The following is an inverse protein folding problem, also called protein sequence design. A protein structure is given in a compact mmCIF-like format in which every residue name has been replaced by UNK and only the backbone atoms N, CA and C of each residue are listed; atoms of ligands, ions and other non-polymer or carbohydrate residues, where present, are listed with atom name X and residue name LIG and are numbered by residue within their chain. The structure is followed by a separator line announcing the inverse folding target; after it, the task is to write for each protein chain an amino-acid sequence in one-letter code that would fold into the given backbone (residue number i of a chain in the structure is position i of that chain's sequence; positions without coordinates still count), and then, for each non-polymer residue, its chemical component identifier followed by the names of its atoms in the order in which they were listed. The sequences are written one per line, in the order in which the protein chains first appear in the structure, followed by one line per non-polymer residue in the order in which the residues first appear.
data_IF_652850019125
#
_entry.id   IF_652850019125
#
_cell.length_a   1.000
_cell.length_b   1.000
_cell.length_c   1.000
_cell.angle_alpha   90.00
_cell.angle_beta   90.00
_cell.angle_gamma   90.00
#
_symmetry.space_group_name_H-M   'P 1'
#
loop_
_entity.id
_entity.type
_entity.pdbx_description
1 polymer ?
#
# COMPACT_ATOMS: atom_id res chain seq x y z
N UNK A 1 53.17 -50.00 48.37
CA UNK A 1 52.59 -51.37 48.07
C UNK A 1 51.34 -51.55 48.77
N UNK A 2 50.41 -52.45 48.17
CA UNK A 2 50.17 -52.96 46.54
C UNK A 2 48.97 -53.14 46.10
N UNK A 3 48.31 -52.70 44.94
CA UNK A 3 47.23 -53.40 44.22
C UNK A 3 46.96 -54.34 44.25
N UNK A 4 45.82 -55.16 43.90
CA UNK A 4 45.35 -54.87 42.93
C UNK A 4 43.59 -55.38 42.69
N UNK A 5 43.48 -55.24 41.45
CA UNK A 5 42.04 -55.85 41.25
C UNK A 5 41.07 -55.55 40.46
N UNK A 6 41.01 -55.68 39.11
CA UNK A 6 39.70 -56.27 37.93
C UNK A 6 39.25 -57.43 38.70
N UNK A 7 38.29 -57.41 38.23
CA UNK A 7 38.26 -58.41 37.14
C UNK A 7 36.34 -57.71 36.71
N UNK A 8 36.40 -57.85 34.87
CA UNK A 8 35.05 -57.85 34.43
C UNK A 8 34.14 -59.21 34.52
N UNK A 9 33.45 -59.70 33.80
CA UNK A 9 32.54 -58.88 32.41
C UNK A 9 30.99 -60.20 33.24
N UNK A 10 29.95 -58.90 32.99
CA UNK A 10 28.94 -59.93 32.27
C UNK A 10 27.50 -59.33 31.78
N UNK A 11 27.89 -59.91 30.68
CA UNK A 11 26.87 -59.90 29.49
C UNK A 11 25.32 -59.67 30.42
N UNK A 12 24.33 -59.00 29.70
CA UNK A 12 22.98 -59.74 29.48
C UNK A 12 22.44 -58.75 28.33
N UNK A 13 22.80 -59.05 27.10
CA UNK A 13 21.80 -58.77 25.77
C UNK A 13 20.35 -58.71 26.41
N UNK A 14 19.73 -57.70 25.94
CA UNK A 14 18.25 -58.16 25.33
C UNK A 14 17.63 -57.00 24.85
N UNK A 15 17.36 -56.48 23.35
CA UNK A 15 16.68 -56.29 22.54
C UNK A 15 15.86 -55.03 23.37
N UNK A 16 15.86 -53.78 23.14
CA UNK A 16 14.55 -53.48 22.59
C UNK A 16 14.96 -52.17 21.22
N UNK A 17 13.99 -52.82 20.34
CA UNK A 17 13.56 -52.15 19.02
C UNK A 17 13.02 -51.30 19.69
N UNK A 18 13.88 -49.71 19.21
CA UNK A 18 13.42 -47.84 18.98
C UNK A 18 12.29 -48.61 18.06
N UNK A 19 11.40 -48.45 18.12
CA UNK A 19 10.14 -47.94 17.35
C UNK A 19 10.36 -46.31 16.62
N UNK A 20 11.39 -46.51 15.54
CA UNK A 20 10.92 -44.90 15.00
C UNK A 20 10.07 -44.42 14.65
N UNK A 21 9.51 -43.64 15.24
CA UNK A 21 7.61 -42.76 15.33
C UNK A 21 8.29 -42.01 14.31
N UNK A 22 8.01 -42.02 12.78
CA UNK A 22 7.81 -41.19 11.95
C UNK A 22 6.79 -40.51 12.37
N UNK A 23 7.26 -38.64 12.45
CA UNK A 23 6.68 -37.93 13.08
C UNK A 23 6.45 -37.56 11.63
N UNK A 24 5.07 -37.94 11.40
CA UNK A 24 4.24 -37.23 10.01
C UNK A 24 4.26 -35.90 10.24
N UNK A 25 4.54 -34.95 9.23
CA UNK A 25 4.28 -33.44 9.57
C UNK A 25 2.84 -33.46 9.05
N UNK A 26 2.14 -32.93 10.02
CA UNK A 26 0.52 -33.24 9.84
C UNK A 26 0.90 -31.42 9.29
N UNK A 27 0.08 -30.99 8.02
CA UNK A 27 -0.95 -30.60 7.90
C UNK A 27 -0.99 -29.16 8.06
N UNK A 28 -0.42 -28.52 7.02
CA UNK A 28 -1.21 -26.84 6.52
C UNK A 28 -2.68 -27.50 6.39
N UNK A 29 -3.37 -26.69 7.85
CA UNK A 29 -4.23 -26.49 7.88
C UNK A 29 -5.01 -25.36 7.18
N UNK A 30 -6.14 -24.96 6.74
CA UNK A 30 -6.56 -24.16 6.31
C UNK A 30 -6.26 -22.61 6.98
N UNK A 31 -5.11 -21.57 6.18
CA UNK A 31 -4.95 -20.61 6.93
C UNK A 31 -5.98 -19.39 7.26
N UNK A 32 -6.24 -19.70 8.56
CA UNK A 32 -7.34 -18.99 9.27
C UNK A 32 -7.73 -17.71 9.01
N UNK A 33 -8.63 -17.60 8.89
CA UNK A 33 -9.68 -16.52 8.11
C UNK A 33 -8.98 -15.29 8.64
N UNK A 34 -8.31 -15.22 10.31
CA UNK A 34 -7.56 -13.75 10.71
C UNK A 34 -6.47 -13.91 9.87
N UNK A 35 -5.82 -14.19 8.98
CA UNK A 35 -4.73 -14.05 8.40
C UNK A 35 -5.17 -13.51 7.61
N UNK A 36 -6.21 -13.17 6.91
CA UNK A 36 -6.41 -12.56 5.59
C UNK A 36 -7.18 -10.35 5.79
N UNK A 37 -6.87 -10.39 7.16
CA UNK A 37 -7.27 -9.06 7.62
C UNK A 37 -6.03 -8.21 7.55
N UNK A 38 -4.85 -9.14 7.50
CA UNK A 38 -3.65 -7.82 7.52
C UNK A 38 -2.91 -7.67 6.18
N UNK A 39 -3.65 -7.82 4.87
CA UNK A 39 -3.38 -7.63 4.12
C UNK A 39 -2.90 -5.92 4.06
N UNK A 40 -1.45 -4.97 3.40
CA UNK A 40 -1.18 -4.13 3.38
C UNK A 40 -2.36 -3.08 2.64
N UNK A 41 -2.68 -2.05 3.05
CA UNK A 41 -3.50 -0.97 2.96
C UNK A 41 -3.61 -0.80 1.20
N UNK A 42 -4.94 -1.36 0.51
CA UNK A 42 -4.98 -1.53 -0.93
C UNK A 42 -5.38 -0.21 -1.56
N UNK A 43 -4.54 0.29 -2.13
CA UNK A 43 -4.12 1.43 -2.77
C UNK A 43 -4.16 1.36 -4.14
N UNK A 44 -5.32 2.40 -4.94
CA UNK A 44 -5.31 2.42 -6.16
C UNK A 44 -5.08 3.69 -7.06
N UNK A 45 -4.07 4.13 -7.62
CA UNK A 45 -3.32 4.72 -8.20
C UNK A 45 -5.10 5.01 -9.81
N UNK A 46 -5.09 6.19 -9.49
CA UNK A 46 -6.12 6.57 -11.37
C UNK A 46 -5.12 7.55 -11.91
N UNK A 47 -5.08 7.46 -13.11
CA UNK A 47 -4.15 8.31 -14.15
C UNK A 47 -4.88 8.83 -15.51
N UNK A 48 -4.18 9.82 -16.08
CA UNK A 48 -5.05 9.91 -17.55
C UNK A 48 -4.00 10.03 -18.20
N UNK A 49 -3.96 9.55 -19.70
CA UNK A 49 -3.02 10.46 -20.69
C UNK A 49 -2.94 11.68 -21.38
N UNK A 50 -4.18 11.89 -21.09
CA UNK A 50 -4.98 13.32 -21.56
C UNK A 50 -5.56 14.24 -20.32
N UNK A 51 -6.19 15.23 -20.47
CA UNK A 51 -6.90 16.37 -19.72
C UNK A 51 -8.11 15.74 -20.37
N UNK A 52 -9.14 16.21 -19.41
CA UNK A 52 -10.65 16.03 -19.29
C UNK A 52 -11.50 14.81 -20.26
N UNK A 53 -10.96 13.80 -19.23
CA UNK A 53 -10.86 12.01 -19.51
C UNK A 53 -11.98 11.60 -18.84
N UNK A 54 -12.28 12.87 -17.53
CA UNK A 54 -13.53 12.09 -16.64
C UNK A 54 -12.87 11.27 -15.84
N UNK A 55 -11.61 11.56 -15.27
CA UNK A 55 -10.92 10.72 -13.95
C UNK A 55 -11.25 11.12 -12.66
N UNK A 56 -11.88 12.09 -12.81
CA UNK A 56 -12.03 12.45 -11.45
C UNK A 56 -13.63 11.09 -11.26
N UNK A 57 -14.78 11.43 -12.42
CA UNK A 57 -15.62 10.45 -12.17
C UNK A 57 -15.21 8.69 -11.63
N UNK A 58 -14.00 8.84 -12.31
CA UNK A 58 -14.19 7.38 -12.14
C UNK A 58 -13.85 6.60 -10.59
N UNK A 59 -12.72 8.06 -10.25
CA UNK A 59 -11.91 8.20 -8.63
C UNK A 59 -13.34 8.23 -8.05
N UNK A 60 -14.04 8.83 -8.36
CA UNK A 60 -15.68 9.03 -7.46
C UNK A 60 -16.06 7.92 -7.04
N UNK A 61 -17.07 7.23 -8.60
CA UNK A 61 -17.65 5.83 -8.47
C UNK A 61 -16.55 5.12 -7.57
N UNK A 62 -15.26 4.79 -8.09
CA UNK A 62 -14.67 4.08 -7.36
C UNK A 62 -14.76 4.17 -5.55
N UNK A 63 -14.07 5.22 -5.40
CA UNK A 63 -14.55 6.05 -3.75
C UNK A 63 -15.65 5.23 -3.45
N UNK A 64 -16.81 6.03 -3.88
CA UNK A 64 -18.08 5.54 -3.33
C UNK A 64 -18.53 3.74 -3.62
N UNK A 65 -17.87 3.49 -4.21
CA UNK A 65 -17.96 1.40 -4.40
C UNK A 65 -17.56 0.95 -3.02
N UNK A 66 -16.14 1.72 -3.05
CA UNK A 66 -15.31 1.14 -2.23
C UNK A 66 -16.05 0.81 -0.39
N UNK A 67 -16.44 2.72 -0.20
CA UNK A 67 -16.77 3.10 0.52
C UNK A 67 -18.05 2.07 1.67
N UNK A 68 -18.88 1.92 0.24
CA UNK A 68 -20.03 1.08 0.48
C UNK A 68 -19.69 -0.41 0.88
N UNK A 69 -18.43 -1.12 0.61
CA UNK A 69 -17.83 -1.84 1.05
C UNK A 69 -17.67 -2.18 2.54
N UNK A 70 -17.45 -1.13 3.38
CA UNK A 70 -17.45 -0.82 4.83
C UNK A 70 -15.30 -0.91 4.52
N UNK A 71 -15.41 -0.47 5.82
CA UNK A 71 -13.86 -0.08 5.82
C UNK A 71 -13.31 1.49 6.08
N UNK A 72 -12.41 1.78 6.47
CA UNK A 72 -11.75 3.25 6.34
C UNK A 72 -10.87 3.26 4.65
N UNK A 73 -12.10 4.18 4.12
CA UNK A 73 -11.41 4.49 2.58
C UNK A 73 -11.27 5.88 2.41
N UNK A 74 -10.13 5.94 2.43
CA UNK A 74 -9.31 7.39 2.36
C UNK A 74 -8.74 8.10 0.90
N UNK A 75 -9.01 9.30 0.53
CA UNK A 75 -8.53 9.60 -0.83
C UNK A 75 -7.48 10.44 -0.80
N UNK A 76 -6.46 10.56 -1.97
CA UNK A 76 -4.83 10.86 -1.68
C UNK A 76 -5.00 11.91 -2.97
N UNK A 77 -4.22 13.19 -2.81
CA UNK A 77 -4.36 13.75 -4.22
C UNK A 77 -2.71 14.21 -4.39
N UNK A 78 -1.70 13.51 -4.48
CA UNK A 78 -0.34 13.80 -4.74
C UNK A 78 0.20 15.22 -5.25
N UNK A 79 -0.92 15.92 -6.25
CA UNK A 79 -0.41 16.98 -6.88
C UNK A 79 -1.49 18.20 -6.85
N UNK A 80 -1.76 19.28 -6.19
CA UNK A 80 -2.93 20.27 -6.58
C UNK A 80 -1.96 20.60 -7.38
N UNK A 81 -2.96 21.52 -7.96
CA UNK A 81 -3.15 22.76 -8.73
C UNK A 81 -3.01 24.11 -8.30
N UNK A 82 -3.69 23.95 -6.92
CA UNK A 82 -3.89 25.60 -6.36
C UNK A 82 -2.84 25.12 -5.38
N UNK A 83 -2.63 26.90 -5.21
CA UNK A 83 -1.80 27.47 -4.43
C UNK A 83 -1.74 26.80 -2.82
N UNK A 84 -1.56 26.91 -2.13
CA UNK A 84 -1.86 26.50 -1.28
C UNK A 84 -2.91 27.18 -0.17
N UNK A 85 -3.12 28.14 -0.43
CA UNK A 85 -4.37 29.23 0.25
C UNK A 85 -5.73 28.88 -0.60
N UNK A 86 -5.61 27.95 -1.89
CA UNK A 86 -7.12 27.92 -2.58
C UNK A 86 -7.21 26.39 -2.44
N UNK A 87 -8.51 25.92 -2.10
CA UNK A 87 -8.78 24.46 -2.06
C UNK A 87 -9.03 23.92 -3.34
N UNK A 88 -8.73 22.58 -3.65
CA UNK A 88 -8.55 21.81 -4.77
C UNK A 88 -10.05 21.60 -4.83
N UNK A 89 -11.09 21.45 -5.70
CA UNK A 89 -12.62 21.12 -5.72
C UNK A 89 -12.48 20.05 -6.19
N UNK A 90 -11.72 19.23 -6.87
CA UNK A 90 -11.62 17.65 -7.07
C UNK A 90 -11.65 16.97 -5.65
N UNK A 91 -10.43 17.46 -4.59
CA UNK A 91 -10.24 17.37 -3.77
C UNK A 91 -11.52 17.29 -2.48
N UNK A 92 -12.51 18.51 -2.78
CA UNK A 92 -13.10 18.96 -2.11
C UNK A 92 -14.61 18.16 -2.45
N UNK A 93 -14.84 17.76 -3.36
CA UNK A 93 -16.00 16.44 -4.09
C UNK A 93 -15.68 15.37 -3.32
N UNK A 94 -14.62 14.85 -3.58
CA UNK A 94 -13.96 13.13 -3.15
C UNK A 94 -14.51 12.88 -1.24
N UNK A 95 -13.91 14.23 -0.54
CA UNK A 95 -13.75 14.07 0.81
C UNK A 95 -15.32 14.11 1.28
N UNK A 96 -16.08 14.63 0.36
CA UNK A 96 -18.12 14.38 0.49
C UNK A 96 -18.04 12.51 0.58
N UNK A 97 -16.94 11.56 -0.04
CA UNK A 97 -17.44 10.46 -0.35
C UNK A 97 -16.40 9.44 0.46
N UNK A 98 -15.53 9.74 1.30
CA UNK A 98 -14.57 9.39 1.35
C UNK A 98 -15.23 8.66 2.92
N UNK A 99 -14.61 7.80 3.62
CA UNK A 99 -14.52 7.08 4.85
C UNK A 99 -14.39 7.02 6.18
N UNK A 100 -12.97 7.57 6.15
CA UNK A 100 -11.54 7.23 6.62
C UNK A 100 -11.90 8.89 7.61
N UNK A 101 -12.38 9.99 7.23
CA UNK A 101 -12.80 10.85 7.69
C UNK A 101 -11.87 11.72 7.65
N UNK A 102 -10.75 11.91 7.23
CA UNK A 102 -9.41 12.38 6.85
C UNK A 102 -9.28 14.08 6.89
N UNK A 103 -8.69 14.67 7.47
CA UNK A 103 -8.77 16.24 7.42
C UNK A 103 -8.00 16.75 5.56
N UNK A 104 -8.88 17.25 4.98
CA UNK A 104 -8.29 18.11 3.75
C UNK A 104 -6.55 18.27 3.81
N UNK A 105 -6.37 18.86 4.60
CA UNK A 105 -4.55 18.91 4.66
C UNK A 105 -3.60 17.78 4.44
N UNK A 106 -4.20 16.59 5.26
CA UNK A 106 -3.37 15.44 4.99
C UNK A 106 -3.76 14.63 3.45
N UNK A 107 -4.94 15.33 3.33
CA UNK A 107 -5.13 14.36 1.47
C UNK A 107 -4.38 14.82 0.54
N UNK A 108 -3.62 15.92 0.65
CA UNK A 108 -2.75 16.64 -0.26
C UNK A 108 -1.36 16.02 -0.34
N UNK A 109 -0.30 16.34 -1.43
CA UNK A 109 1.03 16.00 -1.68
C UNK A 109 1.54 17.64 -1.50
N UNK A 110 1.92 17.39 -2.63
CA UNK A 110 2.75 18.52 -2.84
C UNK A 110 1.96 19.31 -3.88
N UNK A 111 2.37 21.02 -4.12
CA UNK A 111 1.68 22.09 -5.14
C UNK A 111 2.48 21.63 -6.68
N UNK A 112 2.01 22.12 -7.74
CA UNK A 112 2.69 21.92 -8.72
C UNK A 112 4.53 22.64 -8.54
N UNK A 113 3.99 24.15 -8.32
CA UNK A 113 5.04 24.80 -8.09
C UNK A 113 6.46 24.04 -7.57
N UNK A 114 6.27 22.97 -6.48
CA UNK A 114 7.30 22.87 -5.60
C UNK A 114 7.88 21.38 -6.73
N UNK A 115 6.69 20.85 -7.38
CA UNK A 115 7.38 19.84 -8.33
C UNK A 115 8.25 20.40 -9.58
N UNK A 116 8.04 21.41 -10.02
CA UNK A 116 8.34 22.56 -10.75
C UNK A 116 9.63 22.50 -10.50
N UNK A 117 10.06 23.18 -8.96
CA UNK A 117 11.48 23.56 -8.65
C UNK A 117 12.30 22.45 -8.29
N UNK A 118 11.75 21.40 -7.12
CA UNK A 118 12.33 20.55 -7.22
C UNK A 118 11.34 19.13 -7.37
N UNK A 119 11.98 18.29 -8.28
CA UNK A 119 11.00 17.18 -8.70
C UNK A 119 11.09 15.74 -8.00
N UNK A 120 11.83 15.73 -7.78
CA UNK A 120 12.78 14.64 -6.72
C UNK A 120 12.39 14.65 -5.03
N UNK A 121 12.58 15.92 -4.68
CA UNK A 121 11.76 16.17 -2.88
C UNK A 121 10.30 15.99 -3.21
N UNK A 122 10.14 16.89 -4.19
CA UNK A 122 8.62 16.59 -4.35
C UNK A 122 7.93 14.69 -4.66
N UNK A 123 8.75 14.04 -5.20
CA UNK A 123 8.21 12.70 -4.74
C UNK A 123 8.84 12.55 -3.64
N UNK A 124 9.61 12.48 -3.14
CA UNK A 124 10.17 12.20 -1.50
C UNK A 124 8.66 12.55 -0.92
N UNK A 125 8.41 13.73 -0.62
CA UNK A 125 7.26 14.43 0.39
C UNK A 125 6.19 13.97 -0.04
N UNK A 126 5.24 13.50 -1.42
CA UNK A 126 4.44 12.65 -1.74
C UNK A 126 4.42 11.35 -0.98
N UNK A 127 5.20 10.99 -1.18
CA UNK A 127 5.67 9.29 -0.18
C UNK A 127 5.68 9.69 1.02
N UNK A 128 6.26 10.35 1.72
CA UNK A 128 6.19 10.54 3.07
C UNK A 128 4.20 10.89 3.86
N UNK A 129 3.76 11.84 2.77
CA UNK A 129 2.54 12.52 3.21
C UNK A 129 1.22 10.93 2.72
N UNK A 130 1.61 10.41 1.78
CA UNK A 130 1.27 9.12 1.53
C UNK A 130 1.34 8.37 3.01
N UNK A 131 2.17 7.63 3.01
CA UNK A 131 2.02 7.14 4.59
C UNK A 131 1.81 7.22 5.61
N UNK A 132 1.64 8.84 5.98
CA UNK A 132 0.79 9.19 6.54
C UNK A 132 -0.71 9.35 6.75
N UNK A 133 -1.36 9.08 5.84
CA UNK A 133 -2.69 8.68 5.91
C UNK A 133 -3.09 7.35 5.06
N UNK A 134 -1.86 6.53 4.56
CA UNK A 134 -2.17 5.22 4.41
C UNK A 134 -2.17 4.33 5.55
N UNK A 135 -1.76 4.58 7.09
CA UNK A 135 -1.72 4.39 8.01
C UNK A 135 -2.49 3.74 8.85
N UNK A 136 -3.96 5.17 8.69
CA UNK A 136 -5.22 5.41 8.81
C UNK A 136 -5.94 5.14 8.09
N UNK A 137 -6.17 4.03 6.90
CA UNK A 137 -7.02 4.11 6.06
C UNK A 137 -6.64 2.09 5.73
N UNK A 138 -7.78 1.92 5.49
CA UNK A 138 -7.67 0.37 4.80
C UNK A 138 -7.89 0.16 3.31
N UNK A 139 -7.83 1.25 2.96
CA UNK A 139 -8.08 1.44 1.36
C UNK A 139 -7.55 3.11 1.06
N UNK A 140 -6.82 3.18 -0.19
CA UNK A 140 -6.81 4.64 -0.66
C UNK A 140 -7.23 5.15 -2.18
N UNK A 141 -7.89 5.83 -2.83
CA UNK A 141 -8.05 6.41 -3.72
C UNK A 141 -6.81 7.32 -3.85
N UNK A 142 -5.94 6.75 -4.82
CA UNK A 142 -5.03 7.95 -4.86
C UNK A 142 -5.35 8.75 -6.60
N UNK A 143 -5.50 10.14 -6.87
CA UNK A 143 -5.96 10.28 -8.20
C UNK A 143 -4.86 11.35 -8.24
N UNK A 144 -4.26 10.94 -9.24
CA UNK A 144 -3.52 11.76 -10.41
C UNK A 144 -3.45 13.20 -11.07
N UNK A 145 -2.77 13.98 -11.46
CA UNK A 145 -2.78 15.24 -11.79
C UNK A 145 -3.14 15.25 -13.31
N UNK A 146 -3.71 16.75 -13.72
CA UNK A 146 -4.10 16.55 -15.22
C UNK A 146 -3.20 17.89 -15.96
N UNK A 147 -1.95 17.91 -15.74
CA UNK A 147 -1.56 19.20 -16.28
C UNK A 147 -0.92 18.91 -17.75
N UNK A 148 -1.26 19.31 -18.40
CA UNK A 148 -1.05 19.37 -19.89
C UNK A 148 0.07 20.89 -19.78
N UNK A 149 0.78 20.97 -19.34
CA UNK A 149 2.32 22.02 -19.22
C UNK A 149 2.94 21.37 -20.08
N UNK A 150 3.38 22.13 -21.29
CA UNK A 150 3.93 21.94 -22.78
C UNK A 150 5.59 22.02 -22.13
N UNK A 151 6.24 20.74 -21.99
CA UNK A 151 7.66 20.55 -22.59
C UNK A 151 8.26 19.59 -21.51
N UNK A 152 7.73 18.81 -20.60
CA UNK A 152 8.10 17.83 -19.93
C UNK A 152 8.04 16.63 -20.22
N UNK A 153 8.51 15.52 -19.97
CA UNK A 153 8.30 13.98 -20.60
C UNK A 153 6.65 13.62 -19.61
N UNK A 154 6.02 13.41 -20.38
CA UNK A 154 4.25 13.09 -20.15
C UNK A 154 3.91 13.10 -19.15
N UNK A 155 2.93 14.35 -18.71
CA UNK A 155 2.38 13.80 -16.77
C UNK A 155 1.84 12.63 -16.64
N UNK A 156 1.83 11.42 -17.92
CA UNK A 156 1.64 9.83 -17.37
C UNK A 156 3.38 9.86 -16.88
N UNK A 157 4.36 9.71 -17.49
CA UNK A 157 5.15 9.38 -17.22
C UNK A 157 5.35 9.95 -15.33
N UNK A 158 5.29 11.67 -15.00
CA UNK A 158 5.98 11.86 -13.78
C UNK A 158 4.21 10.78 -12.83
N UNK A 159 3.16 10.29 -13.22
CA UNK A 159 2.02 10.07 -12.53
C UNK A 159 2.69 8.46 -12.52
N UNK A 160 3.22 8.02 -13.55
CA UNK A 160 3.64 6.30 -13.22
C UNK A 160 4.74 5.97 -12.46
N UNK A 161 5.60 7.44 -11.99
CA UNK A 161 6.53 7.24 -10.91
C UNK A 161 6.30 7.69 -9.99
N UNK A 162 5.41 8.22 -9.36
CA UNK A 162 4.62 8.56 -8.32
C UNK A 162 3.58 7.32 -8.12
N UNK A 163 2.92 6.45 -8.47
CA UNK A 163 2.57 5.19 -8.51
C UNK A 163 3.51 4.32 -8.12
N UNK A 164 4.57 4.07 -8.46
CA UNK A 164 5.85 3.16 -8.48
C UNK A 164 6.41 3.47 -6.97
N UNK A 165 6.65 4.35 -6.72
CA UNK A 165 6.64 5.10 -5.40
C UNK A 165 6.14 4.66 -4.49
N UNK A 166 4.65 4.45 -4.80
CA UNK A 166 3.63 4.35 -3.49
C UNK A 166 3.65 3.17 -3.29
N UNK A 167 4.02 2.24 -4.40
CA UNK A 167 3.08 0.45 -4.83
C UNK A 167 2.03 0.68 -4.95
N UNK A 168 1.01 1.43 -5.63
CA UNK A 168 -0.31 1.42 -5.57
C UNK A 168 -0.35 1.11 -7.87
N UNK A 169 -0.60 0.30 -8.23
CA UNK A 169 -1.47 -0.33 -9.22
C UNK A 169 -2.24 1.19 -9.29
N UNK A 170 -1.94 0.96 -10.96
CA UNK A 170 -2.72 1.98 -12.13
C UNK A 170 -3.42 1.48 -12.59
N UNK A 171 -4.73 2.63 -12.69
CA UNK A 171 -5.83 2.50 -13.57
C UNK A 171 -5.82 3.42 -14.70
N UNK A 172 -5.48 3.49 -15.65
CA UNK A 172 -6.11 4.44 -16.54
C UNK A 172 -7.19 5.13 -17.38
N UNK A 173 -7.55 6.34 -16.91
CA UNK A 173 -9.00 6.69 -17.94
C UNK A 173 -8.33 7.18 -18.91
N UNK A 174 -9.20 6.60 -20.03
CA UNK A 174 -8.75 7.11 -21.26
C UNK A 174 -10.48 7.44 -21.78
N UNK A 175 -9.94 8.08 -23.21
CA UNK A 175 -11.37 8.94 -23.84
C UNK A 175 -11.92 7.77 -24.54
#
# INVERSE_FOLDING_TARGET
TPGPGLPGPSATMLGRMATDRVQTADADGPASADQIVSDPTTSIYIASAEGETGKSIVALGLLALLSATGGRVGVFRPISRTAAEDRDPILDLLLDYESADLPYEDCLGVTYEEVHNDPEGAVAEIVARFHAIQSRCDRVVIVGSDYTDVGTPSELSYNARIAANLSAPMVLAIK
#
